data_IF_934644200745
#
_entry.id   IF_934644200745
#
_cell.length_a   1.000
_cell.length_b   1.000
_cell.length_c   1.000
_cell.angle_alpha   90.00
_cell.angle_beta   90.00
_cell.angle_gamma   90.00
#
_symmetry.space_group_name_H-M   'P 1'
#
loop_
_entity.id
_entity.type
_entity.pdbx_description
1 polymer ?
#
# COMPACT_ATOMS: atom_id res chain seq x y z
N UNK A 1 -6.05 61.17 -34.58
CA UNK A 1 -6.13 59.73 -33.54
C UNK A 1 -7.32 60.00 -32.95
N UNK A 2 -8.25 58.68 -32.78
CA UNK A 2 -9.04 58.86 -32.32
C UNK A 2 -9.23 58.12 -31.16
N UNK A 3 -9.38 58.36 -29.61
CA UNK A 3 -9.21 57.82 -28.72
C UNK A 3 -10.47 56.97 -27.91
N UNK A 4 -10.74 55.47 -28.63
CA UNK A 4 -12.02 54.47 -28.49
C UNK A 4 -12.62 54.80 -27.35
N UNK A 5 -13.77 54.91 -27.18
CA UNK A 5 -14.96 54.80 -25.75
C UNK A 5 -15.02 53.44 -25.67
N UNK A 6 -14.11 52.90 -24.58
CA UNK A 6 -14.53 52.05 -23.92
C UNK A 6 -15.48 51.82 -22.80
N UNK A 7 -16.81 51.13 -23.21
CA UNK A 7 -17.75 50.87 -22.16
C UNK A 7 -17.68 49.94 -21.29
N UNK A 8 -18.34 50.40 -20.24
CA UNK A 8 -18.24 49.65 -19.20
C UNK A 8 -18.53 48.60 -19.46
N UNK A 9 -17.58 46.78 -19.22
CA UNK A 9 -18.30 45.55 -19.15
C UNK A 9 -19.17 45.58 -17.86
N UNK A 10 -20.42 45.01 -18.08
CA UNK A 10 -21.17 44.99 -16.80
C UNK A 10 -20.37 43.87 -15.93
N UNK A 11 -20.01 43.97 -14.67
CA UNK A 11 -19.35 43.29 -13.13
C UNK A 11 -20.68 42.34 -13.27
N UNK A 12 -20.16 40.85 -13.69
CA UNK A 12 -20.41 39.61 -13.49
C UNK A 12 -20.12 39.23 -12.06
N UNK A 13 -20.93 39.36 -11.19
CA UNK A 13 -21.20 38.84 -9.91
C UNK A 13 -21.41 37.19 -10.49
N UNK A 14 -19.78 36.52 -10.34
CA UNK A 14 -19.86 35.03 -9.81
C UNK A 14 -20.65 35.34 -8.46
N UNK A 15 -21.20 34.58 -8.50
CA UNK A 15 -22.19 34.27 -6.85
C UNK A 15 -21.16 32.95 -6.86
N UNK A 16 -20.33 32.84 -5.79
CA UNK A 16 -19.18 32.00 -5.13
C UNK A 16 -20.46 31.26 -5.16
N UNK A 17 -20.80 29.91 -5.62
CA UNK A 17 -21.29 28.80 -4.97
C UNK A 17 -20.20 28.14 -4.16
N UNK A 18 -20.33 28.58 -3.12
CA UNK A 18 -19.90 27.50 -2.02
C UNK A 18 -20.15 25.95 -2.54
N UNK A 19 -19.02 25.46 -3.08
CA UNK A 19 -18.88 24.26 -3.36
C UNK A 19 -17.96 23.76 -2.08
N UNK A 20 -18.84 23.16 -1.39
CA UNK A 20 -18.02 22.80 -0.37
C UNK A 20 -17.01 21.33 -0.93
N UNK A 21 -15.40 21.61 -0.87
CA UNK A 21 -15.05 20.02 -1.83
C UNK A 21 -15.15 19.17 -0.89
N UNK A 22 -16.54 18.33 -1.73
CA UNK A 22 -16.59 17.10 -1.38
C UNK A 22 -15.39 16.36 -0.21
N UNK A 23 -15.22 16.02 0.71
CA UNK A 23 -14.04 15.47 1.30
C UNK A 23 -13.68 14.04 0.83
N UNK A 24 -13.36 14.13 -0.18
CA UNK A 24 -12.89 12.39 -1.32
C UNK A 24 -12.74 11.85 0.43
N UNK A 25 -13.21 11.12 0.86
CA UNK A 25 -13.37 10.29 1.81
C UNK A 25 -11.70 9.15 1.34
N UNK A 26 -11.22 9.81 2.38
CA UNK A 26 -9.78 9.22 2.60
C UNK A 26 -10.41 8.23 3.57
N UNK A 27 -10.81 6.93 2.83
CA UNK A 27 -10.74 5.73 3.53
C UNK A 27 -9.03 5.68 3.84
N UNK A 28 -8.29 6.07 4.26
CA UNK A 28 -7.72 5.39 5.15
C UNK A 28 -7.78 3.70 5.65
N UNK A 29 -7.59 3.44 4.98
CA UNK A 29 -7.89 1.63 5.72
C UNK A 29 -7.22 2.08 7.39
N UNK A 30 -8.37 1.26 7.81
CA UNK A 30 -8.35 1.43 9.19
C UNK A 30 -6.42 0.87 9.82
N UNK A 31 -6.16 2.05 10.74
CA UNK A 31 -4.54 1.96 11.07
C UNK A 31 -4.85 0.89 11.53
N UNK A 32 -5.48 0.25 12.45
CA UNK A 32 -5.30 -0.87 13.58
C UNK A 32 -5.30 -2.06 12.72
N UNK A 33 -5.47 -2.32 11.62
CA UNK A 33 -5.07 -3.32 10.42
C UNK A 33 -3.55 -3.49 10.28
N UNK A 34 -2.83 -2.07 10.63
CA UNK A 34 -1.41 -2.33 10.58
C UNK A 34 -0.47 -2.89 11.79
N UNK A 35 -0.84 -3.25 12.63
CA UNK A 35 0.20 -3.62 13.91
C UNK A 35 -0.33 -4.51 15.06
N UNK A 36 -1.01 -5.58 15.11
CA UNK A 36 -1.51 -6.74 15.30
C UNK A 36 -0.77 -8.10 14.93
N UNK A 37 -0.52 -7.66 13.64
CA UNK A 37 -0.45 -8.93 12.30
C UNK A 37 1.39 -8.84 11.95
N UNK A 38 1.87 -7.40 12.64
CA UNK A 38 3.17 -7.74 11.28
C UNK A 38 4.11 -8.49 12.50
N UNK A 39 4.25 -9.54 11.03
CA UNK A 39 5.07 -11.20 11.49
C UNK A 39 6.42 -10.72 11.92
N UNK A 40 6.81 -10.93 12.64
CA UNK A 40 8.09 -10.44 13.28
C UNK A 40 9.29 -11.93 13.07
N UNK A 41 8.09 -13.15 12.81
CA UNK A 41 8.88 -14.31 12.57
C UNK A 41 8.52 -15.45 11.20
N UNK A 42 10.06 -14.51 10.27
CA UNK A 42 9.65 -15.15 9.00
C UNK A 42 9.85 -16.46 8.85
N UNK A 43 10.82 -17.32 10.00
CA UNK A 43 10.90 -18.73 9.83
C UNK A 43 10.02 -19.55 10.09
N UNK A 44 9.11 -19.04 10.19
CA UNK A 44 7.64 -20.09 10.91
C UNK A 44 6.98 -20.30 9.45
N UNK A 45 7.19 -19.24 8.12
CA UNK A 45 6.95 -18.98 7.44
C UNK A 45 6.52 -20.44 6.19
N UNK A 46 5.81 -20.62 5.61
CA UNK A 46 6.16 -21.66 4.39
C UNK A 46 6.56 -21.02 3.00
N UNK A 47 7.23 -21.52 2.25
CA UNK A 47 8.11 -21.08 0.72
C UNK A 47 7.93 -22.78 -0.24
N UNK A 48 6.88 -22.50 -1.32
CA UNK A 48 7.38 -23.45 -2.26
C UNK A 48 8.36 -22.98 -2.80
N UNK A 49 9.85 -23.49 -2.83
CA UNK A 49 11.09 -23.67 -3.82
C UNK A 49 11.42 -25.20 -4.65
N UNK A 50 11.87 -25.02 -5.74
CA UNK A 50 11.98 -26.07 -6.32
C UNK A 50 11.13 -27.52 -6.35
N UNK A 51 9.99 -27.26 -6.10
CA UNK A 51 8.92 -28.07 -6.34
C UNK A 51 8.98 -28.89 -4.56
N UNK A 52 9.29 -28.27 -3.46
CA UNK A 52 9.69 -28.61 -2.44
C UNK A 52 8.86 -27.34 -1.72
N UNK A 53 8.02 -28.13 -0.33
CA UNK A 53 7.60 -26.99 0.57
C UNK A 53 8.66 -27.10 1.72
N UNK A 54 8.98 -25.79 1.67
CA UNK A 54 9.78 -25.76 3.57
C UNK A 54 9.62 -24.65 4.14
N UNK A 55 10.10 -24.42 5.50
CA UNK A 55 10.16 -23.28 6.18
C UNK A 55 11.09 -22.09 5.46
N UNK A 56 10.89 -21.12 5.47
CA UNK A 56 11.38 -20.01 5.03
C UNK A 56 12.91 -19.80 5.90
N UNK A 57 12.73 -20.06 7.41
CA UNK A 57 14.18 -20.45 8.13
C UNK A 57 14.85 -21.58 7.37
N UNK A 58 14.71 -22.39 6.91
CA UNK A 58 15.29 -23.78 6.24
C UNK A 58 15.98 -22.98 4.38
N UNK A 59 14.86 -22.18 3.94
CA UNK A 59 15.17 -21.67 2.79
C UNK A 59 16.12 -20.89 3.05
N UNK A 60 16.53 -19.83 3.88
CA UNK A 60 17.39 -18.73 4.05
C UNK A 60 18.54 -19.40 4.50
N UNK A 61 18.68 -19.90 5.10
CA UNK A 61 20.34 -20.98 5.01
C UNK A 61 20.90 -21.30 4.25
N UNK A 62 19.80 -21.72 3.04
CA UNK A 62 19.98 -22.30 1.85
C UNK A 62 20.67 -21.72 0.56
N UNK A 63 19.85 -19.89 0.65
CA UNK A 63 20.51 -18.95 -0.33
C UNK A 63 21.05 -17.76 0.72
N UNK A 64 21.96 -17.53 0.55
CA UNK A 64 22.54 -15.84 1.02
C UNK A 64 21.68 -14.92 0.07
N UNK A 65 20.56 -14.79 0.05
CA UNK A 65 20.16 -13.57 -0.41
C UNK A 65 19.32 -12.73 0.09
N UNK A 66 19.87 -11.28 0.54
CA UNK A 66 19.55 -10.42 1.61
C UNK A 66 18.59 -9.69 1.44
N UNK A 67 17.63 -10.22 0.27
CA UNK A 67 16.57 -8.98 -0.18
C UNK A 67 15.19 -9.86 -0.20
N UNK A 68 15.02 -11.66 -0.48
CA UNK A 68 14.16 -12.28 0.00
C UNK A 68 13.64 -12.40 1.41
N UNK A 69 13.58 -11.99 2.39
CA UNK A 69 13.38 -11.82 4.08
C UNK A 69 12.40 -10.65 4.02
N UNK A 70 12.89 -9.70 3.43
CA UNK A 70 12.04 -8.09 3.50
C UNK A 70 10.80 -8.35 2.61
N UNK A 71 10.90 -9.07 1.59
CA UNK A 71 9.81 -9.15 0.68
C UNK A 71 9.05 -10.50 1.25
N UNK A 72 9.10 -11.54 2.19
CA UNK A 72 8.73 -12.27 2.86
C UNK A 72 8.07 -11.63 3.98
N UNK A 73 8.44 -10.61 5.09
CA UNK A 73 8.11 -9.78 5.88
C UNK A 73 6.96 -8.86 5.30
N UNK A 74 7.26 -7.94 4.02
CA UNK A 74 6.22 -7.24 3.53
C UNK A 74 5.01 -8.15 3.40
N UNK A 75 5.31 -9.26 2.77
CA UNK A 75 3.97 -10.06 2.91
C UNK A 75 2.87 -10.45 3.87
N UNK A 76 3.91 -11.13 4.57
CA UNK A 76 3.45 -11.32 6.42
C UNK A 76 2.87 -9.65 6.90
N UNK A 77 3.10 -8.93 6.53
CA UNK A 77 2.65 -7.39 7.26
C UNK A 77 1.04 -7.22 6.97
N UNK A 78 1.04 -7.74 5.05
CA UNK A 78 -0.06 -7.41 4.19
C UNK A 78 -1.65 -8.01 4.59
N UNK A 79 -0.97 -9.87 4.82
CA UNK A 79 -1.75 -10.74 5.18
C UNK A 79 -2.02 -11.21 6.23
N UNK A 80 -1.26 -10.83 7.70
CA UNK A 80 -0.98 -11.04 8.90
C UNK A 80 -0.52 -12.35 9.10
N UNK A 81 0.37 -12.27 10.44
CA UNK A 81 1.12 -13.48 10.62
C UNK A 81 0.32 -14.83 10.13
N UNK A 82 -0.98 -14.63 10.99
CA UNK A 82 -1.72 -16.45 10.86
C UNK A 82 -2.43 -16.78 9.56
N UNK A 83 -2.24 -15.45 8.99
CA UNK A 83 -2.65 -16.24 7.67
C UNK A 83 -1.26 -17.03 6.86
N UNK A 84 -0.62 -15.89 7.43
CA UNK A 84 1.06 -16.17 6.06
C UNK A 84 1.56 -17.36 6.50
N UNK A 85 1.18 -17.90 8.00
CA UNK A 85 2.16 -19.16 8.55
C UNK A 85 1.25 -20.48 7.72
N UNK A 86 -0.15 -20.27 7.33
CA UNK A 86 -1.34 -21.08 6.43
C UNK A 86 -0.39 -20.78 5.03
N UNK A 87 -0.53 -20.30 4.64
CA UNK A 87 -0.07 -19.86 3.43
C UNK A 87 1.08 -20.08 2.76
N UNK A 88 1.21 -20.69 1.27
CA UNK A 88 2.65 -21.19 0.91
C UNK A 88 2.93 -19.92 0.14
N UNK A 89 4.12 -19.57 -0.16
CA UNK A 89 5.10 -18.47 -0.77
C UNK A 89 5.75 -18.91 -1.82
N UNK A 90 5.55 -18.44 -2.97
CA UNK A 90 6.15 -18.94 -4.23
C UNK A 90 7.26 -18.47 -4.18
N UNK A 91 8.75 -19.02 -4.62
CA UNK A 91 9.91 -18.51 -4.04
C UNK A 91 10.43 -19.23 -5.57
N UNK A 92 11.49 -18.29 -6.33
CA UNK A 92 11.84 -19.16 -7.98
C UNK A 92 13.59 -18.86 -7.49
#
# INVERSE_FOLDING_TARGET
MKPVRLEPVLHNKRSHRNEKPAHRNEEQPPLAALDEGRSKEPDRLQVFYKKAIMPYGVYKKQRRDPGGEAAVLQYAGLVGQTCAERMLLFRD
#
